data_IF_526222873113
#
_entry.id   IF_526222873113
#
_cell.length_a   1.000
_cell.length_b   1.000
_cell.length_c   1.000
_cell.angle_alpha   90.00
_cell.angle_beta   90.00
_cell.angle_gamma   90.00
#
_symmetry.space_group_name_H-M   'P 1'
#
loop_
_entity.id
_entity.type
_entity.pdbx_description
1 polymer ?
#
# COMPACT_ATOMS: atom_id res chain seq x y z
N UNK A 1 21.30 38.00 49.33
CA UNK A 1 20.24 37.27 49.06
C UNK A 1 20.35 36.81 47.77
N UNK A 2 21.20 36.03 46.66
CA UNK A 2 21.58 36.06 45.46
C UNK A 2 20.59 35.34 44.80
N UNK A 3 20.09 36.29 43.03
CA UNK A 3 19.23 35.25 42.55
C UNK A 3 19.82 34.36 41.97
N UNK A 4 19.38 33.24 41.70
CA UNK A 4 19.63 32.35 40.82
C UNK A 4 19.16 32.38 39.26
N UNK A 5 19.85 32.63 38.20
CA UNK A 5 19.59 33.02 37.07
C UNK A 5 19.15 31.29 36.17
N UNK A 6 17.93 31.19 36.43
CA UNK A 6 17.54 29.62 35.44
C UNK A 6 18.12 30.11 33.77
N UNK A 7 18.81 29.52 33.34
CA UNK A 7 18.97 29.40 31.49
C UNK A 7 17.76 29.03 31.06
N UNK A 8 17.43 29.84 29.89
CA UNK A 8 15.86 30.04 29.38
C UNK A 8 16.26 28.40 28.50
N UNK A 9 14.63 28.15 28.49
CA UNK A 9 13.93 27.17 27.72
C UNK A 9 14.16 27.32 26.34
N UNK A 10 14.91 26.77 25.84
CA UNK A 10 15.04 26.36 23.76
C UNK A 10 13.80 26.01 23.71
N UNK A 11 13.12 26.69 23.46
CA UNK A 11 11.33 26.66 22.62
C UNK A 11 11.98 25.81 21.64
N UNK A 12 11.59 24.56 21.77
CA UNK A 12 10.92 23.13 20.74
C UNK A 12 9.90 24.09 19.85
N UNK A 13 10.48 24.92 18.76
CA UNK A 13 9.64 25.37 17.66
C UNK A 13 9.60 24.03 17.06
N UNK A 14 7.97 23.14 16.96
CA UNK A 14 7.96 22.43 16.20
C UNK A 14 7.65 23.04 14.56
N UNK A 15 8.47 22.72 13.55
CA UNK A 15 8.30 23.47 12.09
C UNK A 15 7.00 22.90 11.85
N UNK A 16 6.26 24.31 11.79
CA UNK A 16 5.10 24.50 10.96
C UNK A 16 5.14 23.67 10.21
N UNK A 17 4.72 22.93 9.97
CA UNK A 17 4.83 21.92 8.07
C UNK A 17 3.41 23.07 7.15
N UNK A 18 4.67 24.31 6.60
CA UNK A 18 3.92 25.03 5.20
C UNK A 18 2.60 24.04 4.71
N UNK A 19 3.02 23.01 4.19
CA UNK A 19 2.18 22.56 3.26
C UNK A 19 0.83 21.64 3.29
N UNK A 20 0.11 21.90 2.51
CA UNK A 20 -1.32 21.39 2.13
C UNK A 20 -1.54 20.32 2.55
N UNK A 21 -2.35 19.78 3.28
CA UNK A 21 -2.53 18.31 3.52
C UNK A 21 -2.91 17.45 2.37
N UNK A 22 -2.36 16.18 2.00
CA UNK A 22 -2.83 15.29 1.46
C UNK A 22 -3.75 14.92 1.81
N UNK A 23 -5.10 14.60 1.00
CA UNK A 23 -6.61 13.84 1.25
C UNK A 23 -6.32 12.43 0.84
N UNK A 24 -5.98 11.65 1.57
CA UNK A 24 -5.87 9.84 1.12
C UNK A 24 -7.17 9.24 1.48
N UNK A 25 -7.54 8.89 0.41
CA UNK A 25 -8.46 8.01 0.20
C UNK A 25 -8.09 6.59 0.87
N UNK A 26 -8.96 5.61 1.75
CA UNK A 26 -8.90 4.32 1.97
C UNK A 26 -10.78 3.84 2.08
N UNK A 27 -10.62 2.91 1.28
CA UNK A 27 -12.02 2.10 0.76
C UNK A 27 -11.48 0.75 1.56
N UNK A 28 -12.65 -0.03 2.01
CA UNK A 28 -12.84 -1.21 2.99
C UNK A 28 -12.21 -0.76 4.41
N UNK A 29 -12.51 0.39 4.98
CA UNK A 29 -11.49 0.95 5.74
C UNK A 29 -11.32 0.14 6.96
N UNK A 30 -12.58 -0.36 7.63
CA UNK A 30 -13.09 -1.47 8.87
C UNK A 30 -12.00 -2.51 8.47
N UNK A 31 -12.05 -2.60 7.35
CA UNK A 31 -10.75 -3.97 7.23
C UNK A 31 -9.54 -4.10 7.84
N UNK A 32 -8.98 -5.57 8.09
CA UNK A 32 -7.41 -5.66 8.52
C UNK A 32 -6.51 -5.01 7.50
N UNK A 33 -6.46 -4.88 6.64
CA UNK A 33 -5.16 -3.84 5.80
C UNK A 33 -5.44 -2.24 6.22
N UNK A 34 -6.89 -2.00 6.02
CA UNK A 34 -6.72 -0.75 6.11
C UNK A 34 -6.29 -0.15 7.56
N UNK A 35 -7.07 -0.75 8.48
CA UNK A 35 -6.47 -1.31 10.43
C UNK A 35 -4.79 -1.17 10.40
N UNK A 36 -3.95 -1.57 9.46
CA UNK A 36 -2.32 -1.96 9.47
C UNK A 36 -2.27 -0.91 8.30
N UNK A 37 -2.67 -0.40 7.68
CA UNK A 37 -2.26 1.30 6.86
C UNK A 37 -2.10 2.01 6.95
N UNK A 38 -3.76 2.65 7.51
CA UNK A 38 -4.10 4.33 9.20
C UNK A 38 -2.86 4.79 9.07
N UNK A 39 -2.73 3.98 10.12
CA UNK A 39 -1.70 4.56 10.83
C UNK A 39 -0.21 4.84 10.43
N UNK A 40 0.29 4.09 9.38
CA UNK A 40 1.42 4.42 8.72
C UNK A 40 1.82 5.47 7.69
N UNK A 41 0.45 5.89 7.08
CA UNK A 41 -0.11 6.70 6.54
C UNK A 41 0.21 8.31 7.21
N UNK A 42 -0.63 8.04 8.57
CA UNK A 42 -0.78 9.10 9.34
C UNK A 42 1.02 9.36 10.13
N UNK A 43 1.80 8.69 9.96
CA UNK A 43 2.87 8.64 10.38
C UNK A 43 4.30 9.04 9.44
N UNK A 44 3.30 9.52 8.51
CA UNK A 44 4.12 9.92 7.20
C UNK A 44 5.08 8.71 6.55
N UNK A 45 5.18 7.32 7.06
CA UNK A 45 5.53 6.49 6.14
C UNK A 45 5.26 6.55 4.49
N UNK A 46 4.25 7.01 4.17
CA UNK A 46 4.17 6.63 3.00
C UNK A 46 4.04 8.20 1.69
N UNK A 47 4.09 9.12 2.36
CA UNK A 47 3.97 10.37 1.79
C UNK A 47 5.20 11.53 2.56
N UNK A 48 5.64 11.00 3.17
CA UNK A 48 6.82 11.78 4.02
C UNK A 48 6.47 12.26 5.02
N UNK A 49 7.94 12.02 6.30
CA UNK A 49 7.95 13.20 7.65
C UNK A 49 7.29 13.99 7.90
N UNK A 50 7.33 14.63 6.95
CA UNK A 50 7.02 16.60 6.82
C UNK A 50 5.79 16.48 6.33
N UNK A 51 4.80 15.69 5.50
CA UNK A 51 3.74 15.86 4.59
C UNK A 51 2.78 15.81 5.74
N UNK A 52 2.02 16.99 5.93
CA UNK A 52 0.49 16.75 6.23
C UNK A 52 -0.69 15.69 5.60
N UNK A 53 -1.09 15.11 6.50
CA UNK A 53 -2.53 14.06 6.25
C UNK A 53 -4.14 14.22 6.21
N UNK A 54 -5.16 14.03 5.58
CA UNK A 54 -6.12 14.09 5.88
C UNK A 54 -6.73 12.11 5.17
N UNK A 55 -7.30 11.97 6.38
CA UNK A 55 -7.87 10.48 5.95
C UNK A 55 -9.05 10.18 5.87
N UNK A 56 -9.64 10.03 4.09
CA UNK A 56 -11.06 9.62 4.43
C UNK A 56 -11.38 8.35 3.72
N UNK A 57 -12.06 7.52 4.95
CA UNK A 57 -12.18 6.33 5.61
C UNK A 57 -13.47 6.10 4.95
N UNK A 58 -13.79 5.52 4.26
CA UNK A 58 -15.34 4.79 3.43
C UNK A 58 -15.09 3.20 3.45
N UNK A 59 -16.52 3.21 3.95
CA UNK A 59 -16.91 1.60 4.15
C UNK A 59 -18.09 1.33 3.94
N UNK A 60 -18.46 0.34 4.21
CA UNK A 60 -20.12 -0.10 3.77
C UNK A 60 -20.68 0.45 5.70
N UNK A 61 -22.24 1.20 5.81
CA UNK A 61 -23.29 0.94 6.95
C UNK A 61 -23.10 0.30 7.63
N UNK A 62 -23.21 -1.01 7.28
CA UNK A 62 -22.91 -2.03 8.53
C UNK A 62 -21.86 -2.17 9.35
N UNK A 63 -20.85 -2.04 8.96
CA UNK A 63 -19.92 -1.71 9.77
C UNK A 63 -18.77 -0.01 10.02
N UNK A 64 -20.08 0.97 10.67
CA UNK A 64 -19.73 2.12 10.88
C UNK A 64 -19.53 2.29 12.33
N UNK A 65 -19.83 1.30 12.68
CA UNK A 65 -19.75 0.72 14.14
C UNK A 65 -18.17 0.88 14.71
N UNK A 66 -17.33 -0.08 13.21
CA UNK A 66 -16.54 -0.94 13.71
C UNK A 66 -15.54 0.35 13.30
N UNK A 67 -15.90 0.89 12.44
CA UNK A 67 -15.04 2.07 11.60
C UNK A 67 -14.60 3.49 12.37
N UNK A 68 -16.07 3.64 12.94
CA UNK A 68 -15.72 4.69 13.98
C UNK A 68 -14.97 4.50 15.14
N UNK A 69 -14.78 2.98 15.85
CA UNK A 69 -13.86 2.37 16.62
C UNK A 69 -12.57 2.84 16.22
N UNK A 70 -11.82 2.84 14.85
CA UNK A 70 -10.65 3.07 14.74
C UNK A 70 -10.38 4.11 14.10
N UNK A 71 -11.12 5.34 14.13
CA UNK A 71 -11.16 6.67 14.30
C UNK A 71 -10.63 6.92 15.36
N UNK A 72 -11.11 6.82 16.60
CA UNK A 72 -10.85 7.15 17.66
C UNK A 72 -9.39 6.45 18.37
N UNK A 73 -9.02 5.63 17.81
CA UNK A 73 -7.88 4.77 17.95
C UNK A 73 -7.07 6.14 17.44
N UNK A 74 -6.98 5.83 15.87
CA UNK A 74 -6.14 6.95 15.08
C UNK A 74 -6.24 7.81 15.70
N UNK A 75 -7.05 8.74 16.66
CA UNK A 75 -6.83 10.46 17.28
C UNK A 75 -6.49 10.06 18.37
N UNK A 76 -6.40 8.98 19.27
CA UNK A 76 -5.76 8.67 20.63
C UNK A 76 -4.51 8.64 20.32
N UNK A 77 -4.17 8.03 18.84
CA UNK A 77 -2.38 8.22 18.60
C UNK A 77 -1.55 9.13 18.37
N UNK A 78 -2.82 10.50 18.60
CA UNK A 78 -2.04 11.55 18.74
C UNK A 78 -0.87 11.89 17.52
N UNK A 79 -1.14 11.56 16.11
CA UNK A 79 0.01 11.44 14.99
C UNK A 79 0.25 12.93 14.81
N UNK A 80 1.21 14.12 14.32
CA UNK A 80 1.37 14.78 14.22
C UNK A 80 1.03 15.26 12.77
N UNK A 81 1.21 14.52 12.19
CA UNK A 81 0.85 14.44 10.38
C UNK A 81 -0.59 14.36 10.14
N UNK A 82 -0.94 14.04 11.04
CA UNK A 82 -2.95 13.44 11.05
C UNK A 82 -3.44 15.16 11.06
N UNK A 83 -4.19 15.60 9.90
CA UNK A 83 -4.95 16.91 10.40
C UNK A 83 -6.37 16.73 10.90
N UNK A 84 -7.21 15.62 10.04
CA UNK A 84 -8.56 14.91 10.30
C UNK A 84 -8.97 13.42 9.87
N UNK A 85 -9.82 12.94 9.94
CA UNK A 85 -10.37 12.00 10.08
C UNK A 85 -11.64 11.97 9.66
N UNK A 86 -12.59 11.81 8.10
CA UNK A 86 -13.30 11.92 7.98
C UNK A 86 -13.95 10.20 7.28
N UNK A 87 -14.28 9.49 8.24
CA UNK A 87 -15.09 8.48 8.31
C UNK A 87 -16.73 8.42 7.58
N UNK A 88 -17.46 8.00 6.24
CA UNK A 88 -18.47 7.45 5.84
C UNK A 88 -18.54 6.47 5.29
N UNK A 89 -19.63 6.33 5.28
CA UNK A 89 -19.93 5.19 3.84
C UNK A 89 -20.83 5.97 2.58
N UNK A 90 -20.72 7.28 2.59
CA UNK A 90 -21.41 7.69 1.57
C UNK A 90 -20.22 7.93 0.53
N UNK A 91 -20.23 7.30 -0.74
CA UNK A 91 -19.43 7.47 -1.72
C UNK A 91 -18.64 8.95 -2.10
N UNK A 92 -19.44 10.01 -2.25
CA UNK A 92 -19.43 11.42 -2.80
C UNK A 92 -18.86 11.85 -2.04
N UNK A 93 -18.80 11.81 -0.41
CA UNK A 93 -18.27 12.69 0.34
C UNK A 93 -16.84 11.84 0.62
N UNK A 94 -16.58 10.61 0.62
CA UNK A 94 -15.23 10.14 0.31
C UNK A 94 -14.11 10.37 -0.41
N UNK A 95 -14.75 10.30 -2.34
CA UNK A 95 -14.13 10.50 -3.08
C UNK A 95 -14.07 12.42 -3.29
N UNK A 96 -14.76 12.64 -3.01
CA UNK A 96 -14.42 14.35 -2.73
C UNK A 96 -13.02 14.90 -2.76
N UNK A 97 -12.75 15.50 -3.88
CA UNK A 97 -11.21 16.38 -3.31
C UNK A 97 -9.78 15.39 -2.98
N UNK A 98 -10.05 14.09 -3.04
CA UNK A 98 -8.84 13.41 -3.04
C UNK A 98 -7.86 13.56 -3.40
N UNK A 99 -6.42 13.31 -3.26
CA UNK A 99 -5.21 13.32 -3.85
C UNK A 99 -4.65 11.91 -4.22
N UNK A 100 -4.90 11.15 -3.47
CA UNK A 100 -4.57 9.82 -3.79
C UNK A 100 -5.51 8.68 -3.11
N UNK A 101 -5.52 7.47 -3.51
CA UNK A 101 -6.78 6.65 -3.13
C UNK A 101 -6.05 4.99 -2.66
N UNK A 102 -6.14 4.02 -2.04
CA UNK A 102 -5.74 3.42 -1.59
C UNK A 102 -7.15 2.39 -1.41
N UNK A 103 -7.52 1.66 -2.22
CA UNK A 103 -8.60 0.76 -3.02
C UNK A 103 -8.61 -0.70 -2.26
N UNK A 104 -8.71 -0.53 -1.10
CA UNK A 104 -8.96 -1.86 0.00
C UNK A 104 -10.12 -3.00 -0.37
N UNK A 105 -11.56 -2.01 -0.39
CA UNK A 105 -12.78 -2.63 -0.75
C UNK A 105 -13.13 -3.90 -1.67
N UNK A 106 -13.26 -4.85 -0.62
CA UNK A 106 -13.03 -6.12 -1.36
C UNK A 106 -14.90 -7.25 -0.70
N UNK A 107 -15.27 -7.97 -1.42
CA UNK A 107 -16.39 -8.54 -0.64
C UNK A 107 -15.40 -10.07 -0.10
N UNK A 108 -15.41 -10.76 0.78
CA UNK A 108 -15.09 -11.67 1.67
C UNK A 108 -14.45 -12.89 0.86
N UNK A 109 -13.68 -13.17 0.64
CA UNK A 109 -13.04 -13.96 0.14
C UNK A 109 -13.70 -15.67 0.76
N UNK A 110 -14.45 -16.55 -0.02
CA UNK A 110 -14.66 -18.08 0.58
C UNK A 110 -13.26 -18.35 0.93
N UNK A 111 -13.26 -19.51 1.42
CA UNK A 111 -11.44 -20.16 1.27
C UNK A 111 -11.41 -20.70 0.24
N UNK A 112 -12.40 -21.09 -0.48
CA UNK A 112 -12.36 -21.84 -1.59
C UNK A 112 -12.30 -20.97 -3.00
N UNK A 113 -12.53 -19.70 -3.22
CA UNK A 113 -12.89 -18.60 -4.08
C UNK A 113 -11.77 -18.73 -5.26
N UNK A 114 -11.69 -18.91 -6.43
CA UNK A 114 -11.22 -18.91 -7.22
C UNK A 114 -11.21 -16.96 -8.02
N UNK A 115 -10.27 -16.96 -8.58
CA UNK A 115 -10.10 -15.34 -8.92
C UNK A 115 -11.38 -14.84 -9.66
N UNK A 116 -11.82 -15.88 -10.71
CA UNK A 116 -13.05 -15.60 -11.72
C UNK A 116 -14.52 -15.47 -10.73
N UNK A 117 -14.26 -16.16 -9.29
CA UNK A 117 -15.45 -15.93 -8.43
C UNK A 117 -15.61 -14.53 -8.20
N UNK A 118 -14.40 -14.29 -7.94
CA UNK A 118 -14.33 -12.54 -6.74
C UNK A 118 -14.32 -11.55 -7.77
N UNK A 119 -14.06 -11.48 -9.06
CA UNK A 119 -14.30 -10.61 -10.21
C UNK A 119 -15.51 -10.04 -10.54
N UNK A 120 -16.65 -10.99 -10.79
CA UNK A 120 -17.59 -10.01 -11.19
C UNK A 120 -18.09 -9.55 -9.74
N UNK A 121 -18.38 -9.65 -8.63
CA UNK A 121 -18.54 -9.12 -7.41
C UNK A 121 -18.50 -7.94 -7.11
N UNK A 122 -16.97 -8.22 -7.31
CA UNK A 122 -15.71 -6.89 -6.98
C UNK A 122 -15.79 -6.36 -8.18
N UNK A 123 -16.14 -5.76 -9.58
CA UNK A 123 -16.24 -5.47 -10.85
C UNK A 123 -17.45 -4.26 -10.35
N UNK A 124 -18.36 -4.75 -9.57
CA UNK A 124 -19.69 -3.60 -9.60
C UNK A 124 -19.30 -2.89 -8.50
N UNK A 125 -18.08 -2.88 -7.16
CA UNK A 125 -17.62 -2.09 -6.49
C UNK A 125 -16.97 -1.07 -7.45
N UNK A 126 -15.75 -1.58 -8.25
CA UNK A 126 -14.39 -0.61 -8.88
C UNK A 126 -15.79 0.28 -9.70
N UNK A 127 -16.85 -0.20 -10.66
CA UNK A 127 -17.85 0.67 -11.36
C UNK A 127 -18.07 1.53 -10.78
N UNK A 128 -18.53 1.62 -9.53
CA UNK A 128 -19.25 2.81 -8.51
C UNK A 128 -17.60 3.54 -8.33
N UNK A 129 -16.79 2.70 -7.65
CA UNK A 129 -15.58 3.75 -7.30
C UNK A 129 -14.99 4.40 -8.46
N UNK A 130 -15.15 4.10 -9.77
CA UNK A 130 -14.26 4.71 -10.72
C UNK A 130 -15.12 5.61 -11.27
N UNK A 131 -16.06 5.72 -11.13
CA UNK A 131 -17.18 6.86 -11.61
C UNK A 131 -17.09 7.72 -10.42
N UNK A 132 -16.76 7.35 -9.12
CA UNK A 132 -16.94 8.61 -7.94
C UNK A 132 -15.49 9.52 -8.32
N UNK A 133 -14.43 8.50 -8.54
CA UNK A 133 -12.85 9.11 -8.82
C UNK A 133 -13.25 9.83 -10.23
N UNK A 134 -14.28 9.92 -11.25
CA UNK A 134 -13.84 10.58 -12.65
C UNK A 134 -14.57 11.95 -11.77
N UNK A 135 -15.47 11.32 -11.00
CA UNK A 135 -16.90 13.10 -10.73
C UNK A 135 -16.47 13.77 -9.58
N UNK A 136 -15.60 13.21 -8.42
CA UNK A 136 -15.48 13.95 -7.32
C UNK A 136 -13.42 14.38 -7.00
N UNK A 137 -13.11 13.13 -7.39
CA UNK A 137 -11.49 13.46 -7.37
C UNK A 137 -10.93 14.28 -7.32
N UNK A 138 -9.59 14.69 -7.49
CA UNK A 138 -8.85 15.55 -8.37
C UNK A 138 -8.13 14.85 -9.58
N UNK A 139 -8.09 15.33 -10.74
CA UNK A 139 -7.63 15.16 -11.82
C UNK A 139 -6.40 14.36 -11.78
N UNK A 140 -5.51 14.90 -11.03
CA UNK A 140 -4.12 14.42 -10.89
C UNK A 140 -3.96 13.12 -9.73
N UNK A 141 -5.05 12.65 -9.31
CA UNK A 141 -5.49 11.59 -8.55
C UNK A 141 -4.53 10.51 -8.75
N UNK A 142 -3.64 9.51 -7.39
CA UNK A 142 -3.17 8.82 -7.39
C UNK A 142 -4.03 7.38 -6.89
N UNK A 143 -4.30 6.81 -7.78
CA UNK A 143 -4.89 5.21 -7.19
C UNK A 143 -4.06 3.85 -7.14
N UNK A 144 -4.12 3.32 -5.90
CA UNK A 144 -3.46 2.17 -5.90
C UNK A 144 -4.85 1.12 -5.50
N UNK A 145 -4.97 0.27 -6.56
CA UNK A 145 -5.41 -1.03 -6.31
C UNK A 145 -5.22 -2.19 -5.32
N UNK A 146 -5.60 -2.91 -4.75
CA UNK A 146 -5.12 -3.50 -3.72
C UNK A 146 -6.25 -4.99 -3.67
N UNK A 147 -7.58 -4.55 -4.04
CA UNK A 147 -8.24 -5.87 -4.10
C UNK A 147 -7.95 -6.87 -5.40
N UNK A 148 -8.35 -8.21 -5.06
CA UNK A 148 -8.12 -9.18 -6.14
C UNK A 148 -9.41 -9.17 -7.09
N UNK A 149 -9.13 -9.70 -8.39
CA UNK A 149 -8.14 -9.55 -9.42
C UNK A 149 -7.22 -8.08 -9.25
N UNK A 150 -6.01 -8.20 -9.02
CA UNK A 150 -5.50 -6.52 -8.68
C UNK A 150 -5.48 -5.90 -9.98
N UNK A 151 -5.04 -6.30 -11.07
CA UNK A 151 -4.39 -6.19 -12.29
C UNK A 151 -5.82 -5.87 -13.04
N UNK A 152 -6.69 -6.94 -12.64
CA UNK A 152 -8.14 -6.43 -13.47
C UNK A 152 -8.65 -5.79 -13.27
N UNK A 153 -8.79 -5.24 -12.04
CA UNK A 153 -9.81 -4.66 -10.94
C UNK A 153 -8.78 -3.15 -11.30
N UNK A 154 -7.76 -2.86 -11.81
CA UNK A 154 -7.10 -1.46 -11.73
C UNK A 154 -7.44 -0.82 -13.33
N UNK A 155 -7.46 -2.01 -13.67
CA UNK A 155 -7.70 -1.54 -15.25
C UNK A 155 -9.20 -1.23 -15.57
N UNK A 156 -10.10 -2.06 -14.90
CA UNK A 156 -11.48 -1.54 -15.06
C UNK A 156 -11.54 -0.04 -14.25
N UNK A 157 -11.41 0.34 -13.03
CA UNK A 157 -11.54 1.31 -12.49
C UNK A 157 -11.14 2.14 -13.20
N UNK A 158 -9.78 2.37 -13.80
CA UNK A 158 -9.16 3.34 -14.57
C UNK A 158 -10.38 3.30 -16.02
N UNK A 159 -11.04 2.46 -16.43
CA UNK A 159 -11.76 2.68 -17.67
C UNK A 159 -13.37 3.52 -17.27
N UNK A 160 -13.85 3.06 -15.76
CA UNK A 160 -14.92 4.39 -15.34
C UNK A 160 -14.39 5.53 -14.82
N UNK A 161 -13.00 5.49 -15.03
CA UNK A 161 -12.52 7.04 -14.93
C UNK A 161 -11.85 8.06 -15.77
N UNK A 162 -12.19 8.26 -17.03
CA UNK A 162 -11.67 8.47 -18.01
C UNK A 162 -11.17 9.82 -18.11
N UNK A 163 -11.61 10.54 -17.19
CA UNK A 163 -10.63 12.09 -17.08
C UNK A 163 -9.77 12.13 -15.98
N UNK A 164 -8.92 11.00 -15.79
CA UNK A 164 -7.89 10.89 -14.67
C UNK A 164 -6.50 10.14 -15.69
N UNK A 165 -5.81 10.41 -15.98
CA UNK A 165 -4.68 9.70 -16.80
C UNK A 165 -4.48 8.56 -16.51
N UNK A 166 -4.68 7.52 -17.23
CA UNK A 166 -4.52 6.24 -17.27
C UNK A 166 -3.16 5.55 -16.20
N UNK A 167 -1.60 6.21 -16.45
CA UNK A 167 -0.90 6.36 -15.64
C UNK A 167 -1.02 6.76 -14.22
N UNK A 168 -1.91 7.07 -13.47
CA UNK A 168 -2.40 7.07 -12.42
C UNK A 168 -3.00 5.81 -11.73
N UNK A 169 -3.16 4.90 -12.16
CA UNK A 169 -3.88 3.76 -11.92
C UNK A 169 -2.75 2.86 -11.59
N UNK A 170 -2.48 2.24 -10.58
CA UNK A 170 -1.78 1.14 -10.62
C UNK A 170 -1.91 -0.16 -9.72
N UNK A 171 -1.95 -1.59 -9.82
CA UNK A 171 -2.13 -2.21 -8.77
C UNK A 171 -0.90 -3.11 -8.26
N UNK A 172 -1.39 -3.29 -6.91
CA UNK A 172 -0.08 -3.68 -5.47
C UNK A 172 0.65 -5.23 -5.95
N UNK A 173 1.81 -4.70 -6.84
CA UNK A 173 2.52 -5.94 -7.29
C UNK A 173 3.76 -5.98 -5.65
N UNK A 174 3.89 -5.28 -5.65
CA UNK A 174 5.06 -4.48 -4.19
C UNK A 174 4.99 -5.60 -3.44
N UNK A 175 4.33 -5.84 -2.95
CA UNK A 175 3.77 -7.50 -2.38
C UNK A 175 4.93 -8.96 -2.65
N UNK A 176 4.88 -8.93 -3.65
CA UNK A 176 5.43 -10.07 -4.63
C UNK A 176 6.89 -9.87 -5.00
N UNK A 177 7.10 -8.47 -4.69
CA UNK A 177 8.74 -8.47 -5.14
C UNK A 177 9.18 -8.12 -4.05
N UNK A 178 8.61 -7.57 -2.84
CA UNK A 178 9.00 -8.12 -1.68
C UNK A 178 9.27 -10.05 -0.96
N UNK A 179 8.51 -10.64 -1.36
CA UNK A 179 8.67 -11.86 -1.41
C UNK A 179 10.00 -11.99 -1.95
N UNK A 180 9.94 -12.00 -3.28
CA UNK A 180 10.84 -12.72 -3.94
C UNK A 180 12.40 -11.85 -3.51
N UNK A 181 12.10 -10.66 -2.94
CA UNK A 181 13.87 -10.40 -2.38
C UNK A 181 14.07 -11.01 -1.45
N UNK A 182 13.13 -11.28 -0.19
CA UNK A 182 13.48 -11.85 0.96
C UNK A 182 13.88 -13.49 0.93
N UNK A 183 13.33 -14.12 -0.68
CA UNK A 183 13.74 -15.30 -0.51
C UNK A 183 14.97 -15.29 -1.12
N UNK A 184 15.85 -14.65 -1.46
CA UNK A 184 17.27 -14.45 -2.38
C UNK A 184 18.34 -13.82 -0.83
N UNK A 185 17.42 -12.98 0.07
CA UNK A 185 17.93 -12.63 1.19
C UNK A 185 18.03 -13.72 2.17
N UNK A 186 17.52 -14.51 2.21
CA UNK A 186 17.08 -15.64 3.22
C UNK A 186 18.11 -17.04 2.35
N UNK A 187 18.63 -17.24 1.23
CA UNK A 187 19.17 -18.42 0.75
C UNK A 187 20.64 -17.63 0.77
N UNK A 188 21.43 -16.11 0.60
CA UNK A 188 22.64 -15.50 0.72
C UNK A 188 22.74 -15.58 2.21
N UNK A 189 22.08 -15.39 3.13
CA UNK A 189 22.04 -15.10 4.52
C UNK A 189 22.28 -13.48 4.56
N UNK A 190 21.28 -12.33 3.97
CA UNK A 190 21.95 -11.02 3.83
C UNK A 190 21.15 -10.40 4.04
N UNK A 191 21.26 -9.19 4.11
CA UNK A 191 19.70 -8.29 4.59
C UNK A 191 18.75 -8.28 3.15
N UNK A 192 17.79 -8.26 2.92
CA UNK A 192 16.78 -8.03 2.08
C UNK A 192 16.87 -6.22 1.35
N UNK A 193 17.64 -5.88 2.10
CA UNK A 193 17.73 -4.03 1.59
C UNK A 193 18.67 -4.07 1.08
N UNK A 194 19.81 -4.99 0.95
CA UNK A 194 20.82 -4.83 0.31
C UNK A 194 20.65 -6.06 -1.10
N UNK A 195 19.56 -6.58 -1.14
CA UNK A 195 19.01 -7.34 -2.53
C UNK A 195 18.26 -6.15 -3.33
N UNK A 196 19.03 -6.09 -4.89
CA UNK A 196 18.34 -5.22 -5.63
C UNK A 196 18.27 -5.54 -6.79
N UNK A 197 17.49 -5.18 -7.72
CA UNK A 197 16.81 -5.07 -9.25
C UNK A 197 16.58 -6.35 -8.92
N UNK A 198 15.35 -7.07 -8.29
CA UNK A 198 14.76 -7.88 -8.13
C UNK A 198 13.69 -7.78 -9.41
N UNK A 199 13.10 -8.23 -10.50
CA UNK A 199 12.11 -8.07 -11.57
C UNK A 199 10.39 -9.27 -11.29
N UNK A 200 9.52 -8.67 -11.41
CA UNK A 200 7.98 -9.41 -11.15
C UNK A 200 7.59 -9.23 -12.50
N UNK A 201 7.26 -10.05 -13.84
CA UNK A 201 7.35 -10.13 -14.24
C UNK A 201 5.10 -10.81 -14.53
N UNK A 202 4.50 -10.41 -14.90
CA UNK A 202 3.16 -10.40 -14.84
C UNK A 202 2.00 -9.85 -14.00
N UNK A 203 1.21 -10.37 -13.90
CA UNK A 203 -0.05 -9.96 -13.21
C UNK A 203 0.26 -10.72 -11.39
N UNK A 204 -0.47 -10.00 -10.65
CA UNK A 204 -0.46 -10.71 -8.92
C UNK A 204 -1.42 -11.59 -8.91
N UNK A 205 -0.72 -13.14 -9.42
CA UNK A 205 -1.53 -13.85 -9.48
C UNK A 205 -0.33 -15.52 -9.75
N UNK A 206 -1.01 -16.83 -9.57
CA UNK A 206 -0.12 -17.62 -9.42
C UNK A 206 0.72 -18.00 -10.58
N UNK A 207 0.73 -17.10 -11.87
CA UNK A 207 1.19 -16.41 -13.30
C UNK A 207 2.45 -15.75 -12.94
N UNK A 208 2.56 -14.99 -12.03
CA UNK A 208 3.85 -13.99 -11.69
C UNK A 208 4.98 -14.96 -12.02
N UNK A 209 5.93 -14.24 -12.61
CA UNK A 209 7.52 -14.83 -12.74
C UNK A 209 8.70 -13.93 -11.89
N UNK A 210 9.09 -14.04 -10.80
CA UNK A 210 10.23 -13.67 -10.42
C UNK A 210 11.42 -13.69 -11.11
N UNK A 211 11.86 -12.69 -11.36
CA UNK A 211 13.41 -12.64 -12.11
C UNK A 211 14.31 -12.34 -11.48
N UNK A 212 15.60 -13.04 -11.59
CA UNK A 212 16.83 -12.25 -11.10
C UNK A 212 17.94 -12.40 -11.84
N UNK A 213 18.01 -12.28 -13.22
CA UNK A 213 18.44 -12.28 -14.17
C UNK A 213 19.68 -11.04 -13.81
N UNK A 214 19.07 -10.02 -13.63
CA UNK A 214 19.78 -8.65 -13.13
C UNK A 214 19.52 -8.30 -11.56
N UNK A 215 19.34 -9.24 -10.55
CA UNK A 215 19.58 -8.95 -9.34
C UNK A 215 20.97 -9.18 -8.84
N UNK A 216 20.92 -8.26 -7.84
CA UNK A 216 22.46 -8.00 -8.15
C UNK A 216 22.57 -7.91 -5.49
N UNK A 217 23.42 -8.31 -5.11
CA UNK A 217 23.35 -8.18 -3.80
C UNK A 217 24.75 -6.91 -3.28
N UNK A 218 24.71 -6.13 -2.49
CA UNK A 218 25.44 -5.58 -1.62
C UNK A 218 26.32 -6.38 -0.83
N UNK A 219 27.29 -6.61 -0.93
CA UNK A 219 28.46 -7.54 0.29
C UNK A 219 29.48 -6.84 0.23
N UNK A 220 29.86 -5.96 1.65
CA UNK A 220 31.35 -5.69 2.18
C UNK A 220 31.55 -4.60 1.30
N UNK A 221 30.65 -3.71 0.71
CA UNK A 221 31.12 -2.55 0.01
C UNK A 221 31.15 -3.17 -1.81
N UNK A 222 30.82 -4.38 -1.93
CA UNK A 222 30.65 -4.44 -3.38
C UNK A 222 29.31 -4.94 -4.23
N UNK A 223 29.69 -4.62 -5.28
CA UNK A 223 27.78 -5.33 -5.46
C UNK A 223 27.84 -6.17 -6.37
N UNK A 224 27.62 -7.15 -6.36
CA UNK A 224 27.62 -9.09 -7.00
C UNK A 224 25.87 -9.46 -7.57
N UNK A 225 26.51 -10.16 -9.08
CA UNK A 225 25.36 -10.55 -9.28
C UNK A 225 24.68 -11.94 -8.21
N UNK A 226 23.15 -12.00 -8.53
CA UNK A 226 22.16 -12.63 -7.78
C UNK A 226 23.19 -14.49 -8.43
N UNK A 227 22.92 -14.35 -9.52
CA UNK A 227 22.94 -15.54 -10.35
C UNK A 227 24.74 -16.02 -10.04
N UNK A 228 25.62 -14.93 -10.00
CA UNK A 228 27.40 -15.53 -9.31
C UNK A 228 27.74 -16.09 -8.13
N UNK A 229 26.58 -15.63 -6.95
CA UNK A 229 26.69 -15.84 -5.87
C UNK A 229 25.82 -17.16 -5.64
N UNK A 230 24.62 -17.43 -6.01
CA UNK A 230 24.10 -18.34 -5.67
C UNK A 230 24.11 -19.83 -6.41
N UNK A 231 24.87 -19.79 -7.86
CA UNK A 231 24.41 -20.94 -8.71
C UNK A 231 24.24 -21.85 -8.59
N UNK A 232 22.87 -22.03 -8.10
CA UNK A 232 21.75 -23.11 -8.09
C UNK A 232 20.38 -22.59 -8.76
N UNK A 233 20.73 -23.46 -10.03
CA UNK A 233 19.59 -22.98 -11.11
C UNK A 233 18.20 -23.97 -11.51
N UNK A 234 18.31 -24.85 -10.11
CA UNK A 234 17.80 -26.15 -9.56
C UNK A 234 16.70 -25.08 -9.26
N UNK A 235 16.88 -24.07 -8.21
CA UNK A 235 16.67 -23.38 -6.87
C UNK A 235 15.68 -22.26 -7.66
N UNK A 236 16.57 -21.65 -8.28
CA UNK A 236 15.98 -20.15 -8.97
C UNK A 236 14.60 -20.46 -9.78
N UNK A 237 15.11 -21.60 -10.73
CA UNK A 237 14.08 -22.11 -11.61
C UNK A 237 12.92 -22.64 -10.94
N UNK A 238 12.93 -23.52 -9.73
CA UNK A 238 11.88 -24.12 -9.24
C UNK A 238 11.58 -23.65 -8.09
N UNK A 239 12.00 -23.99 -6.72
CA UNK A 239 11.39 -23.73 -5.62
C UNK A 239 11.00 -21.91 -5.14
N UNK A 240 12.23 -21.21 -5.96
CA UNK A 240 12.61 -19.72 -5.56
C UNK A 240 10.79 -19.40 -6.01
N UNK A 241 10.32 -19.57 -7.27
CA UNK A 241 9.34 -19.07 -7.96
C UNK A 241 7.78 -19.59 -7.73
N UNK A 242 7.65 -20.95 -7.03
CA UNK A 242 6.95 -21.70 -6.29
C UNK A 242 6.67 -20.96 -5.55
N UNK A 243 7.41 -20.52 -4.19
CA UNK A 243 7.31 -19.61 -3.10
C UNK A 243 7.00 -18.52 -3.54
N UNK A 244 7.45 -18.10 -4.46
CA UNK A 244 7.02 -17.00 -4.25
C UNK A 244 5.24 -16.33 -4.77
N UNK A 245 5.05 -17.20 -5.90
CA UNK A 245 3.54 -17.59 -6.05
C UNK A 245 3.15 -17.96 -4.96
N UNK A 246 3.32 -18.62 -4.44
CA UNK A 246 2.13 -19.19 -3.37
C UNK A 246 2.30 -19.00 -1.88
N UNK A 247 3.16 -17.93 -1.49
CA UNK A 247 3.34 -17.32 -0.04
C UNK A 247 1.81 -17.08 0.33
N UNK A 248 1.04 -16.14 -0.37
CA UNK A 248 -0.11 -15.59 0.19
C UNK A 248 -1.22 -16.44 0.17
N UNK A 249 -1.32 -17.56 -0.31
CA UNK A 249 -1.75 -19.00 -0.08
C UNK A 249 -1.18 -19.49 1.15
N UNK A 250 -0.31 -19.46 1.79
CA UNK A 250 0.41 -20.24 2.62
C UNK A 250 0.19 -19.21 3.68
N UNK A 251 0.19 -17.85 3.93
CA UNK A 251 -0.02 -17.32 5.10
C UNK A 251 -1.88 -17.00 5.27
N UNK A 252 -2.69 -17.23 4.08
CA UNK A 252 -3.72 -17.20 4.29
C UNK A 252 -4.44 -19.02 5.31
N UNK A 253 -3.53 -19.86 4.64
CA UNK A 253 -3.72 -21.55 5.62
C UNK A 253 -3.48 -21.10 7.07
N UNK A 254 -2.29 -20.61 7.17
CA UNK A 254 -2.00 -20.32 8.83
C UNK A 254 -2.68 -19.57 8.98
N UNK A 255 -2.85 -18.60 8.98
CA UNK A 255 -3.51 -17.26 9.38
C UNK A 255 -5.48 -17.47 9.77
N UNK A 256 -5.82 -18.01 8.71
CA UNK A 256 -6.96 -17.93 8.34
C UNK A 256 -7.70 -16.48 7.69
N UNK A 257 -6.77 -15.95 7.50
CA UNK A 257 -6.66 -14.07 7.20
C UNK A 257 -5.61 -13.67 5.68
N UNK A 258 -6.48 -12.89 5.06
CA UNK A 258 -5.46 -12.24 4.31
C UNK A 258 -4.04 -11.35 4.96
N UNK A 259 -3.16 -11.53 4.30
CA UNK A 259 -1.67 -10.34 4.56
C UNK A 259 -1.99 -9.26 5.10
N UNK A 260 -2.59 -8.77 6.16
CA UNK A 260 -2.25 -7.47 6.75
C UNK A 260 -1.37 -6.60 6.69
N UNK A 261 -0.45 -6.86 7.44
CA UNK A 261 0.96 -6.17 7.41
C UNK A 261 1.67 -6.53 6.12
N UNK A 262 1.85 -7.22 5.87
CA UNK A 262 2.65 -7.45 4.17
C UNK A 262 2.41 -6.34 3.38
N UNK A 263 0.60 -6.35 3.11
CA UNK A 263 -0.19 -5.51 2.44
C UNK A 263 0.01 -3.58 2.48
N UNK A 264 -0.04 -4.32 3.75
CA UNK A 264 0.09 -2.49 4.28
C UNK A 264 1.79 -2.22 4.39
N UNK A 265 2.31 -2.73 4.55
CA UNK A 265 4.11 -2.80 4.90
C UNK A 265 4.08 -2.79 2.97
N UNK A 266 3.65 -3.22 1.97
CA UNK A 266 3.85 -3.01 0.64
C UNK A 266 3.32 -1.59 0.01
N UNK A 267 2.33 -0.92 0.62
CA UNK A 267 1.81 0.04 0.37
C UNK A 267 2.74 1.47 0.70
N UNK A 268 3.71 1.07 1.91
CA UNK A 268 4.79 1.96 2.05
C UNK A 268 5.80 2.33 0.93
N UNK A 269 6.27 3.74 0.92
CA UNK A 269 6.89 4.22 0.05
C UNK A 269 6.38 4.14 -1.51
N UNK A 270 5.51 5.31 -1.71
CA UNK A 270 4.98 5.61 -3.05
C UNK A 270 6.94 5.30 -3.95
N UNK A 271 6.78 4.79 -5.10
CA UNK A 271 8.18 4.80 -5.77
C UNK A 271 8.05 6.50 -5.91
N UNK A 272 9.05 7.00 -6.46
CA UNK A 272 8.83 8.51 -6.80
C UNK A 272 7.63 9.06 -7.70
N UNK A 273 7.20 7.99 -8.51
CA UNK A 273 5.57 8.19 -9.20
C UNK A 273 4.74 8.63 -8.38
N UNK A 274 4.19 8.38 -6.92
CA UNK A 274 2.68 8.51 -6.67
C UNK A 274 3.01 10.35 -6.21
N UNK A 275 4.34 10.70 -5.88
CA UNK A 275 4.50 12.44 -5.35
C UNK A 275 5.24 13.00 -6.26
N UNK A 276 6.21 12.47 -7.43
CA UNK A 276 6.31 13.81 -8.18
C UNK A 276 6.29 13.30 -9.74
N UNK A 277 5.58 14.59 -9.68
CA UNK A 277 5.46 15.31 -11.10
C UNK A 277 4.69 16.34 -11.03
N UNK A 278 5.44 17.47 -10.41
CA UNK A 278 4.67 18.69 -10.37
C UNK A 278 6.20 19.46 -10.53
N UNK A 279 6.89 19.57 -11.25
CA UNK A 279 7.95 20.79 -12.28
C UNK A 279 7.58 20.60 -13.47
#
# INVERSE_FOLDING_TARGET
MSQSNIPGSTGFTTPSTTKDPVRVLITGAAGQIAYSLAPLIAKGYVFGYDQPVILHLLDITQVMGVLNGVVMELLDCAFPLLKDVVATDDEKKAFTGIDAAVLLASLPTKINATRKDLLAPNAKIYQSHGACINLYAKKTVKVLVVCNPANTIALLCSRYAPSVPKENFSALTRIDHNRARLQIAQKLKVSAADVRNVILWGNHSPTQFPDVSHATVVMQDKVVKVTDLLKDEAYLRGEFITTVQTRGYAVFAARKRSSGITTASACRRPTPRLVARNS
#
